data_IF_974357733497
#
_entry.id   IF_974357733497
#
_cell.length_a   1.000
_cell.length_b   1.000
_cell.length_c   1.000
_cell.angle_alpha   90.00
_cell.angle_beta   90.00
_cell.angle_gamma   90.00
#
_symmetry.space_group_name_H-M   'P 1'
#
loop_
_entity.id
_entity.type
_entity.pdbx_description
1 polymer ?
#
# COMPACT_ATOMS: atom_id res chain seq x y z
N UNK A 1 -32.36 11.49 9.63
CA UNK A 1 -31.53 10.66 9.68
C UNK A 1 -31.76 8.82 9.37
N UNK A 2 -32.89 8.77 8.89
CA UNK A 2 -33.38 7.42 8.05
C UNK A 2 -33.23 7.52 6.47
N UNK A 3 -32.56 8.11 5.53
CA UNK A 3 -32.86 8.58 4.41
C UNK A 3 -31.44 7.97 3.87
N UNK A 4 -30.56 8.27 4.60
CA UNK A 4 -29.11 8.10 3.91
C UNK A 4 -28.40 6.79 3.94
N UNK A 5 -29.34 5.90 4.77
CA UNK A 5 -28.50 4.52 4.73
C UNK A 5 -29.81 3.94 3.46
N UNK A 6 -31.03 4.17 2.82
CA UNK A 6 -31.50 3.38 1.56
C UNK A 6 -30.91 3.76 0.51
N UNK A 7 -29.88 4.26 0.45
CA UNK A 7 -28.87 4.55 -0.82
C UNK A 7 -28.16 4.05 -1.50
N UNK A 8 -27.94 3.13 -0.51
CA UNK A 8 -26.26 2.27 -0.91
C UNK A 8 -26.97 0.86 -1.02
N UNK A 9 -27.84 0.31 -0.94
CA UNK A 9 -28.84 -0.92 -1.23
C UNK A 9 -28.97 -0.75 -3.26
N UNK A 10 -28.87 0.28 -3.82
CA UNK A 10 -29.24 0.05 -5.46
C UNK A 10 -28.45 -0.79 -5.70
N UNK A 11 -28.16 -2.20 -6.33
CA UNK A 11 -27.71 -2.70 -6.99
C UNK A 11 -27.63 -2.21 -8.62
N UNK A 12 -26.08 -1.92 -8.60
CA UNK A 12 -25.81 -0.87 -9.78
C UNK A 12 -24.79 -1.82 -10.23
N UNK A 13 -25.52 -3.18 -11.15
CA UNK A 13 -24.55 -3.51 -12.14
C UNK A 13 -24.33 -2.94 -13.18
N UNK A 14 -23.32 -1.96 -13.08
CA UNK A 14 -22.56 -1.12 -14.10
C UNK A 14 -21.69 -2.23 -14.96
N UNK A 15 -22.40 -2.54 -15.99
CA UNK A 15 -21.22 -3.31 -16.92
C UNK A 15 -20.87 -2.01 -17.53
N UNK A 16 -19.84 -1.27 -17.18
CA UNK A 16 -18.96 -0.46 -17.93
C UNK A 16 -18.09 -1.41 -18.94
N UNK A 17 -18.81 -1.73 -19.73
CA UNK A 17 -18.13 -2.54 -20.93
C UNK A 17 -16.97 -1.36 -21.51
N UNK A 18 -15.36 -1.23 -21.36
CA UNK A 18 -14.59 -0.69 -21.49
C UNK A 18 -14.39 -1.21 -22.73
N UNK A 19 -14.86 -1.07 -23.92
CA UNK A 19 -14.36 -1.79 -25.20
C UNK A 19 -13.14 -0.84 -25.46
N UNK A 20 -12.13 -1.62 -24.37
CA UNK A 20 -10.47 -1.19 -25.60
C UNK A 20 -9.96 -2.55 -25.94
N UNK A 21 -10.25 -3.40 -27.33
CA UNK A 21 -9.20 -3.94 -27.91
C UNK A 21 -8.12 -4.38 -27.30
N UNK A 22 -7.41 -3.30 -26.71
CA UNK A 22 -5.90 -3.57 -26.23
C UNK A 22 -5.76 -3.43 -24.78
N UNK A 23 -4.95 -4.06 -24.42
CA UNK A 23 -4.76 -3.59 -22.84
C UNK A 23 -3.16 -2.25 -22.93
N UNK A 24 -3.90 -1.45 -21.99
CA UNK A 24 -3.07 -0.58 -21.50
C UNK A 24 -1.69 -0.74 -20.90
N UNK A 25 -0.30 -0.21 -20.92
CA UNK A 25 0.77 -0.32 -20.86
C UNK A 25 1.37 -0.19 -18.74
N UNK A 26 -0.23 0.11 -18.34
CA UNK A 26 -0.05 -0.01 -16.88
C UNK A 26 -0.49 -1.29 -16.55
N UNK A 27 -1.17 -1.88 -17.30
CA UNK A 27 -2.20 -3.21 -16.80
C UNK A 27 -0.80 -4.56 -17.30
N UNK A 28 0.07 -4.00 -17.98
CA UNK A 28 0.66 -5.43 -17.99
C UNK A 28 1.96 -4.77 -17.67
N UNK A 29 2.79 -5.61 -16.62
CA UNK A 29 3.85 -5.42 -16.27
C UNK A 29 5.41 -5.63 -17.51
N UNK A 30 6.07 -4.67 -17.27
CA UNK A 30 7.86 -4.78 -17.77
C UNK A 30 8.55 -4.93 -16.63
N UNK A 31 9.94 -4.89 -17.72
CA UNK A 31 11.40 -4.78 -16.89
C UNK A 31 10.91 -2.93 -15.80
N UNK A 32 10.36 -2.27 -16.63
CA UNK A 32 10.26 -0.97 -15.91
C UNK A 32 9.20 -1.22 -14.37
N UNK A 33 9.95 -0.49 -13.21
CA UNK A 33 9.52 -0.81 -12.40
C UNK A 33 8.01 0.00 -12.28
N UNK A 34 6.62 -0.19 -11.62
CA UNK A 34 5.75 0.10 -11.55
C UNK A 34 5.14 -0.08 -10.09
N UNK A 35 3.33 0.07 -9.96
CA UNK A 35 3.21 0.29 -8.52
C UNK A 35 4.08 0.70 -7.34
N UNK A 36 5.11 1.49 -7.64
CA UNK A 36 5.60 1.63 -6.61
C UNK A 36 5.40 2.43 -5.36
N UNK A 37 5.33 1.91 -4.05
CA UNK A 37 4.06 2.21 -2.70
C UNK A 37 5.58 2.31 -1.80
N UNK A 38 5.32 3.50 -0.96
CA UNK A 38 5.95 3.78 0.44
C UNK A 38 4.95 2.65 1.77
N UNK A 39 5.93 2.28 2.40
CA UNK A 39 4.72 1.84 3.42
C UNK A 39 5.49 1.87 5.22
N UNK A 40 5.00 2.26 6.32
CA UNK A 40 5.74 1.78 6.95
C UNK A 40 6.02 0.33 7.93
N UNK A 41 7.19 -0.03 7.75
CA UNK A 41 7.92 -1.25 8.64
C UNK A 41 8.57 -0.70 9.73
N UNK A 42 8.04 -0.35 10.65
CA UNK A 42 8.96 -0.25 11.98
C UNK A 42 9.09 1.46 12.26
N UNK A 43 10.22 1.83 12.61
CA UNK A 43 10.19 3.24 13.61
C UNK A 43 9.98 4.08 12.25
N UNK A 44 8.83 5.03 12.40
CA UNK A 44 8.80 5.72 11.29
C UNK A 44 10.21 6.73 10.86
N UNK A 45 10.81 6.94 12.10
CA UNK A 45 12.06 8.36 12.25
C UNK A 45 12.98 7.39 11.92
N UNK A 46 13.43 6.52 11.76
CA UNK A 46 14.19 5.71 11.46
C UNK A 46 14.29 4.05 10.26
N UNK A 47 12.96 3.96 9.37
CA UNK A 47 13.16 2.96 9.08
C UNK A 47 11.99 3.46 7.85
N UNK A 48 12.06 3.12 6.67
CA UNK A 48 10.56 3.09 5.37
C UNK A 48 11.06 1.39 4.72
N UNK A 49 9.79 1.27 4.41
CA UNK A 49 9.73 -0.06 3.60
C UNK A 49 9.17 0.85 1.89
N UNK A 50 9.66 -0.03 1.06
CA UNK A 50 9.10 0.27 -0.12
C UNK A 50 8.64 -1.00 -0.78
N UNK A 51 7.99 -1.21 -1.63
CA UNK A 51 7.47 -2.19 -2.47
C UNK A 51 7.19 -2.05 -4.09
N UNK A 52 7.33 -2.64 -5.25
CA UNK A 52 7.08 -2.12 -6.29
C UNK A 52 6.99 -3.73 -7.42
N UNK A 53 6.22 -3.36 -8.76
CA UNK A 53 6.42 -4.69 -9.37
C UNK A 53 7.19 -4.44 -10.68
N UNK A 54 7.72 -5.78 -11.41
CA UNK A 54 8.33 -5.98 -12.64
C UNK A 54 7.76 -7.20 -13.21
N UNK A 55 7.97 -7.56 -14.50
CA UNK A 55 7.66 -8.80 -14.76
C UNK A 55 8.44 -9.61 -14.56
N UNK A 56 8.43 -10.81 -14.78
CA UNK A 56 8.83 -12.26 -13.88
C UNK A 56 10.46 -12.00 -14.22
N UNK A 57 11.32 -11.26 -15.39
CA UNK A 57 12.53 -11.45 -15.96
C UNK A 57 13.67 -11.08 -15.20
N UNK A 58 12.72 -9.59 -14.47
CA UNK A 58 13.84 -9.48 -13.42
C UNK A 58 13.84 -9.98 -11.88
N UNK A 59 14.91 -10.97 -12.27
CA UNK A 59 15.00 -11.51 -10.77
C UNK A 59 16.01 -11.04 -9.53
N UNK A 60 16.54 -10.03 -10.09
CA UNK A 60 17.48 -9.35 -9.21
C UNK A 60 17.24 -7.78 -8.80
N UNK A 61 16.59 -7.34 -7.80
CA UNK A 61 16.19 -6.27 -7.90
C UNK A 61 16.76 -5.43 -6.73
N UNK A 62 16.88 -3.76 -7.15
CA UNK A 62 17.48 -3.01 -5.97
C UNK A 62 17.11 -2.05 -5.67
N UNK A 63 17.22 -1.43 -4.64
CA UNK A 63 16.53 -0.26 -4.24
C UNK A 63 18.06 0.84 -4.27
N UNK A 64 17.98 2.51 -4.06
CA UNK A 64 18.93 3.17 -4.16
C UNK A 64 18.08 3.71 -3.12
N UNK A 65 19.33 4.64 -2.16
CA UNK A 65 18.80 6.06 -1.41
C UNK A 65 19.98 6.51 -0.78
N UNK A 66 19.29 8.16 -0.99
CA UNK A 66 20.43 9.15 -0.40
C UNK A 66 19.72 9.99 0.75
N UNK A 67 20.52 11.07 0.85
CA UNK A 67 20.09 11.95 1.41
C UNK A 67 19.55 13.18 0.29
N UNK A 68 18.49 13.61 0.28
CA UNK A 68 18.16 14.58 -0.77
C UNK A 68 18.83 15.98 -0.17
N UNK A 69 19.89 16.69 -0.67
CA UNK A 69 20.58 17.57 -0.83
C UNK A 69 20.59 18.41 -1.93
N UNK A 70 20.77 19.38 -2.06
CA UNK A 70 20.56 20.39 -3.04
C UNK A 70 21.86 19.91 -4.14
N UNK A 71 23.18 18.99 -4.11
CA UNK A 71 23.83 18.70 -4.57
C UNK A 71 23.49 17.67 -5.84
N UNK A 72 23.54 17.98 -6.91
CA UNK A 72 23.34 17.17 -8.36
C UNK A 72 24.14 16.03 -7.88
N UNK A 73 25.15 15.55 -7.40
CA UNK A 73 25.82 14.81 -6.92
C UNK A 73 25.56 13.68 -6.25
N UNK A 74 24.29 13.45 -5.72
CA UNK A 74 24.05 13.31 -4.17
C UNK A 74 23.87 11.83 -4.54
N UNK A 75 23.79 11.22 -5.90
CA UNK A 75 23.85 9.67 -6.18
C UNK A 75 24.86 9.31 -6.26
N UNK A 76 26.25 9.80 -6.00
CA UNK A 76 27.23 8.73 -5.80
C UNK A 76 27.76 8.71 -4.19
N UNK A 77 26.70 9.12 -3.43
CA UNK A 77 26.36 9.40 -1.93
C UNK A 77 25.02 8.24 -1.98
N UNK A 78 24.81 7.64 -2.80
CA UNK A 78 23.14 6.53 -2.56
C UNK A 78 24.10 5.11 -1.79
N UNK A 79 23.41 4.67 -0.88
CA UNK A 79 23.73 3.40 -0.14
C UNK A 79 22.81 2.48 -1.27
N UNK A 80 23.08 1.58 -2.04
CA UNK A 80 22.22 0.43 -2.54
C UNK A 80 21.70 -0.85 -2.00
N UNK A 81 20.53 -1.62 -1.71
CA UNK A 81 19.80 -2.51 -0.64
C UNK A 81 19.35 -3.46 -2.34
N UNK A 82 19.48 -4.45 -1.96
CA UNK A 82 19.32 -5.44 -2.41
C UNK A 82 17.73 -6.07 -2.23
N UNK A 83 16.56 -5.83 -3.07
CA UNK A 83 15.55 -6.64 -2.70
C UNK A 83 15.37 -7.89 -2.40
N UNK A 84 14.16 -8.08 -1.27
CA UNK A 84 13.67 -9.42 -1.32
C UNK A 84 12.96 -9.30 -2.77
N UNK A 85 12.91 -10.39 -3.55
CA UNK A 85 12.08 -10.61 -4.90
C UNK A 85 11.18 -12.17 -4.98
N UNK A 86 9.85 -11.75 -4.82
CA UNK A 86 9.31 -12.97 -4.46
C UNK A 86 8.35 -13.23 -6.07
N UNK A 87 8.19 -14.35 -6.99
CA UNK A 87 7.92 -14.17 -8.15
C UNK A 87 5.80 -14.89 -7.51
N UNK A 88 4.94 -14.04 -8.22
CA UNK A 88 3.81 -13.81 -7.91
C UNK A 88 2.92 -14.26 -8.94
N UNK A 89 1.97 -15.22 -9.03
CA UNK A 89 0.99 -16.46 -10.33
C UNK A 89 -0.33 -14.85 -10.43
N UNK A 90 -0.52 -14.05 -10.94
CA UNK A 90 -1.87 -13.11 -10.90
C UNK A 90 -3.04 -14.26 -11.33
N UNK A 91 -3.01 -15.19 -11.76
CA UNK A 91 -3.82 -16.74 -12.20
C UNK A 91 -3.92 -16.31 -14.01
N UNK A 92 -5.05 -16.64 -14.20
CA UNK A 92 -5.84 -16.39 -15.41
C UNK A 92 -5.87 -15.27 -16.13
N UNK A 93 -5.38 -14.49 -16.96
CA UNK A 93 -5.37 -13.14 -17.32
C UNK A 93 -6.03 -13.11 -18.98
N UNK A 94 -6.76 -11.65 -19.29
CA UNK A 94 -7.36 -11.81 -20.46
C UNK A 94 -7.48 -12.83 -21.65
N UNK A 95 -5.98 -13.50 -21.92
CA UNK A 95 -5.80 -14.23 -22.59
C UNK A 95 -5.79 -15.55 -22.41
N UNK A 96 -6.09 -16.08 -21.46
CA UNK A 96 -6.59 -17.16 -20.95
C UNK A 96 -4.80 -17.98 -20.54
N UNK A 97 -3.93 -17.04 -20.11
CA UNK A 97 -2.49 -17.83 -20.06
C UNK A 97 -2.51 -16.88 -18.62
N UNK A 98 -1.49 -18.01 -17.73
CA UNK A 98 -0.98 -17.21 -16.34
C UNK A 98 -0.49 -15.96 -16.66
N UNK A 99 -0.42 -15.53 -16.04
CA UNK A 99 0.22 -14.01 -15.78
C UNK A 99 1.14 -13.87 -15.21
N UNK A 100 2.88 -14.55 -14.95
CA UNK A 100 3.53 -14.28 -13.49
C UNK A 100 4.06 -13.13 -14.25
N UNK A 101 4.29 -11.76 -12.07
CA UNK A 101 5.06 -11.30 -12.24
C UNK A 101 6.37 -11.33 -11.27
N UNK A 102 7.16 -10.26 -11.16
CA UNK A 102 7.75 -10.29 -9.37
C UNK A 102 7.29 -8.99 -8.90
N UNK A 103 7.21 -9.61 -7.74
CA UNK A 103 7.06 -8.35 -6.16
C UNK A 103 8.10 -7.97 -5.93
N UNK A 104 8.85 -7.01 -5.47
CA UNK A 104 10.27 -6.34 -4.70
C UNK A 104 9.80 -5.48 -3.66
N UNK A 105 10.61 -5.66 -2.69
CA UNK A 105 10.66 -4.88 -1.30
C UNK A 105 12.01 -4.91 -1.10
N UNK A 106 11.93 -3.41 -0.42
CA UNK A 106 13.00 -3.34 0.86
C UNK A 106 12.88 -2.42 1.76
N UNK A 107 12.98 -2.67 3.04
CA UNK A 107 13.64 -2.05 4.36
C UNK A 107 14.36 -1.16 4.40
N UNK A 108 14.39 -0.18 4.09
CA UNK A 108 15.39 1.28 4.50
C UNK A 108 15.56 1.47 5.77
N UNK A 109 16.67 0.85 5.95
CA UNK A 109 17.04 1.15 7.93
C UNK A 109 17.89 2.12 8.06
N UNK A 110 18.12 2.41 9.10
CA UNK A 110 19.12 3.41 10.05
C UNK A 110 18.86 4.72 9.23
N UNK A 111 17.84 4.91 9.29
CA UNK A 111 17.93 6.30 8.29
C UNK A 111 17.95 7.39 9.55
N UNK A 112 18.13 8.85 8.71
CA UNK A 112 18.31 9.83 10.22
C UNK A 112 16.68 10.53 10.26
N UNK A 113 16.09 10.85 11.52
CA UNK A 113 14.78 11.20 11.76
C UNK A 113 14.95 12.92 11.29
N UNK A 114 13.91 13.22 10.52
CA UNK A 114 13.10 14.43 10.23
C UNK A 114 14.18 14.81 8.96
N UNK A 115 14.45 13.96 8.11
CA UNK A 115 15.27 14.23 6.85
C UNK A 115 14.59 13.45 5.43
N UNK A 116 14.90 14.68 4.62
CA UNK A 116 14.47 14.30 3.98
C UNK A 116 15.28 13.21 2.44
N UNK A 117 14.88 12.23 2.47
CA UNK A 117 15.41 11.23 1.64
C UNK A 117 15.38 11.27 -0.35
N UNK A 118 16.51 11.12 -1.08
CA UNK A 118 15.74 10.52 -2.16
C UNK A 118 16.12 9.02 -2.52
N UNK A 119 14.87 8.30 -3.44
CA UNK A 119 15.21 7.08 -3.56
C UNK A 119 14.73 6.33 -4.82
N UNK A 120 14.90 5.55 -5.53
CA UNK A 120 14.85 5.05 -6.50
C UNK A 120 14.82 3.16 -6.62
N UNK A 121 13.99 3.05 -7.14
CA UNK A 121 13.89 1.26 -7.53
C UNK A 121 14.22 0.86 -8.73
N UNK A 122 14.28 -0.31 -8.89
CA UNK A 122 14.62 -1.05 -10.15
C UNK A 122 15.54 -2.29 -10.23
N UNK A 123 16.59 -2.16 -11.26
CA UNK A 123 17.99 -2.90 -11.80
C UNK A 123 19.09 -1.81 -12.14
N UNK A 124 20.18 -2.62 -12.68
CA UNK A 124 20.98 -1.43 -13.11
C UNK A 124 20.46 -1.80 -14.43
N UNK A 125 20.71 -0.40 -15.03
CA UNK A 125 20.36 0.25 -16.48
C UNK A 125 18.91 0.38 -16.51
N UNK A 126 18.15 -0.12 -15.47
CA UNK A 126 16.86 0.41 -15.14
C UNK A 126 16.17 0.89 -14.04
N UNK A 127 16.18 2.13 -13.95
CA UNK A 127 15.96 2.84 -12.57
C UNK A 127 15.04 3.15 -12.92
N UNK A 128 13.53 3.52 -12.10
CA UNK A 128 12.90 4.65 -11.70
C UNK A 128 13.32 6.11 -11.78
N UNK A 129 12.47 6.87 -12.17
CA UNK A 129 13.06 8.12 -11.54
C UNK A 129 13.26 8.48 -9.78
N UNK A 130 13.94 9.43 -10.00
CA UNK A 130 14.67 9.46 -7.94
C UNK A 130 12.83 10.35 -7.15
N UNK A 131 12.48 9.75 -6.01
CA UNK A 131 11.80 9.98 -5.73
C UNK A 131 12.19 10.33 -4.28
N UNK A 132 11.38 11.34 -3.64
CA UNK A 132 11.22 11.94 -1.90
C UNK A 132 10.44 11.48 -1.58
N UNK A 133 11.01 11.23 -0.29
CA UNK A 133 9.95 11.16 1.14
C UNK A 133 11.01 11.89 2.11
N UNK A 134 10.42 11.96 2.98
CA UNK A 134 10.64 12.52 4.55
C UNK A 134 10.82 11.71 5.54
N UNK A 135 11.26 11.26 6.86
CA UNK A 135 11.56 10.61 7.94
C UNK A 135 10.51 11.59 8.76
N UNK A 136 9.93 10.78 9.54
CA UNK A 136 9.07 11.15 11.01
C UNK A 136 10.36 12.14 11.61
N UNK A 137 10.01 13.04 12.81
CA UNK A 137 11.02 13.52 13.23
C UNK A 137 10.53 12.71 15.25
N UNK A 138 12.11 12.49 15.93
CA UNK A 138 12.21 11.89 16.89
C UNK A 138 12.13 12.66 17.89
N UNK A 139 11.20 13.59 17.81
CA UNK A 139 10.63 14.89 19.14
C UNK A 139 9.13 15.11 18.17
N UNK A 140 8.47 15.41 19.16
CA UNK A 140 6.69 15.81 18.81
C UNK A 140 7.48 17.24 18.06
N UNK A 141 6.55 16.91 16.72
CA UNK A 141 6.21 18.00 15.88
C UNK A 141 4.74 18.18 15.30
N UNK A 142 4.05 19.04 14.89
CA UNK A 142 2.77 19.26 14.12
C UNK A 142 2.54 18.28 13.02
N UNK A 143 1.62 17.28 12.91
CA UNK A 143 1.62 15.90 11.90
C UNK A 143 -0.10 16.40 10.98
N UNK A 144 0.21 16.41 10.17
CA UNK A 144 -1.01 16.23 9.35
C UNK A 144 -0.62 14.93 8.69
N UNK A 145 -1.91 14.34 8.10
CA UNK A 145 -2.37 12.99 7.00
C UNK A 145 -3.43 13.24 6.58
N UNK A 146 -3.75 12.10 5.29
CA UNK A 146 -4.62 12.38 5.03
C UNK A 146 -5.35 10.91 5.55
N UNK A 147 -6.94 10.78 5.34
CA UNK A 147 -7.56 9.60 5.45
C UNK A 147 -8.57 9.79 4.68
N UNK A 148 -8.35 8.08 4.07
CA UNK A 148 -9.60 7.85 3.12
C UNK A 148 -10.16 6.04 3.14
N UNK A 149 -11.49 6.07 2.54
CA UNK A 149 -12.26 4.64 2.60
C UNK A 149 -12.56 4.40 1.93
N UNK A 150 -13.08 3.32 1.27
CA UNK A 150 -13.68 3.07 0.27
C UNK A 150 -13.33 3.30 -1.66
N UNK A 151 -11.84 3.48 -1.57
CA UNK A 151 -11.52 3.86 -2.63
C UNK A 151 -12.09 2.86 -4.06
N UNK A 152 -12.39 2.06 -3.88
CA UNK A 152 -13.52 0.92 -4.79
C UNK A 152 -14.45 1.45 -5.66
N UNK A 153 -14.85 1.16 -6.67
CA UNK A 153 -15.57 1.58 -7.55
C UNK A 153 -15.05 2.89 -8.38
N UNK A 154 -15.34 3.01 -9.48
CA UNK A 154 -14.77 3.90 -10.61
C UNK A 154 -13.55 4.48 -10.46
N UNK A 155 -12.56 4.09 -9.72
CA UNK A 155 -11.07 4.28 -9.48
C UNK A 155 -10.69 5.39 -10.31
N UNK A 156 -10.47 5.00 -11.56
CA UNK A 156 -9.59 5.91 -12.30
C UNK A 156 -10.51 6.93 -12.78
N UNK A 157 -11.65 6.77 -12.74
CA UNK A 157 -12.93 8.18 -13.16
C UNK A 157 -13.08 9.16 -11.67
N UNK A 158 -13.32 8.70 -10.76
CA UNK A 158 -13.37 9.09 -9.43
C UNK A 158 -12.57 9.07 -8.63
N UNK A 159 -11.81 8.12 -7.95
CA UNK A 159 -11.15 8.23 -6.72
C UNK A 159 -10.21 9.23 -7.62
N UNK A 160 -9.16 8.93 -8.85
CA UNK A 160 -8.23 9.54 -9.15
C UNK A 160 -8.24 10.92 -8.54
N UNK A 161 -9.36 11.31 -9.18
CA UNK A 161 -9.50 12.98 -8.84
C UNK A 161 -9.61 13.37 -7.44
N UNK A 162 -10.36 12.31 -6.38
CA UNK A 162 -10.23 12.47 -5.23
C UNK A 162 -8.89 12.76 -4.29
N UNK A 163 -7.81 11.60 -4.88
CA UNK A 163 -6.62 11.25 -4.21
C UNK A 163 -5.93 12.47 -4.71
N UNK A 164 -5.58 13.10 -6.12
CA UNK A 164 -4.73 14.23 -6.27
C UNK A 164 -5.63 15.35 -6.09
N UNK A 165 -6.79 15.76 -5.37
CA UNK A 165 -7.57 16.91 -4.60
C UNK A 165 -7.04 17.15 -3.45
N UNK A 166 -7.02 15.88 -2.86
CA UNK A 166 -6.13 15.77 -1.15
C UNK A 166 -5.00 15.60 -1.05
N UNK A 167 -3.96 15.49 -2.40
CA UNK A 167 -2.58 15.89 -2.75
C UNK A 167 -2.15 17.27 -2.92
N UNK A 168 -3.00 18.15 -3.29
CA UNK A 168 -3.00 19.27 -3.90
C UNK A 168 -3.44 19.99 -2.57
N UNK A 169 -4.35 19.84 -1.63
CA UNK A 169 -4.77 20.35 -0.74
C UNK A 169 -4.05 20.39 0.75
N UNK A 170 -2.88 18.63 0.81
CA UNK A 170 -2.39 18.81 2.13
C UNK A 170 -1.26 18.12 1.13
N UNK A 171 -0.31 18.52 0.43
CA UNK A 171 1.02 18.26 0.00
C UNK A 171 2.23 17.77 0.95
N UNK A 172 1.74 18.58 2.06
CA UNK A 172 2.95 17.84 2.98
C UNK A 172 2.48 16.94 3.87
N UNK A 173 1.36 16.51 3.83
CA UNK A 173 0.74 15.59 4.74
C UNK A 173 2.16 13.99 4.98
N UNK A 174 2.16 13.58 6.28
CA UNK A 174 3.33 13.05 6.66
C UNK A 174 3.29 11.38 5.88
N UNK A 175 1.81 11.04 5.93
CA UNK A 175 1.05 9.79 5.75
C UNK A 175 -0.22 9.89 5.16
N UNK A 176 -0.49 8.36 4.68
CA UNK A 176 -2.24 8.24 4.26
C UNK A 176 -2.75 7.46 4.39
N UNK A 177 -4.03 7.05 5.51
CA UNK A 177 -4.58 5.57 5.66
C UNK A 177 -5.87 5.85 4.82
N UNK A 178 -5.42 3.97 4.17
CA UNK A 178 -6.27 3.88 3.14
C UNK A 178 -7.14 2.79 4.07
N UNK A 179 -8.52 2.97 4.42
CA UNK A 179 -9.19 2.49 5.80
C UNK A 179 -10.19 1.17 5.02
N UNK A 180 -9.01 0.44 4.34
CA UNK A 180 -9.99 -0.42 3.79
C UNK A 180 -11.13 -0.55 2.26
N UNK A 181 -11.47 -1.24 2.04
CA UNK A 181 -11.94 -1.35 0.92
C UNK A 181 -11.13 -0.83 -0.51
N UNK A 182 -10.38 -0.91 -0.92
CA UNK A 182 -9.32 -0.14 -2.02
C UNK A 182 -9.52 -0.46 -3.20
N UNK A 183 -10.42 -1.47 -3.51
CA UNK A 183 -10.66 -1.97 -4.69
C UNK A 183 -11.89 -2.88 -4.55
N UNK A 184 -12.86 -3.08 -5.38
CA UNK A 184 -14.19 -3.74 -5.07
C UNK A 184 -13.70 -5.14 -5.56
N UNK A 185 -13.33 -5.67 -5.74
CA UNK A 185 -12.63 -7.13 -6.38
C UNK A 185 -11.09 -7.81 -5.93
N UNK A 186 -11.16 -7.77 -4.85
CA UNK A 186 -9.39 -7.70 -4.47
C UNK A 186 -8.27 -9.19 -5.54
N UNK A 187 -8.88 -10.06 -5.72
CA UNK A 187 -8.65 -11.17 -6.73
C UNK A 187 -8.22 -11.01 -8.47
N UNK A 188 -8.60 -9.64 -8.50
CA UNK A 188 -8.65 -8.80 -9.66
C UNK A 188 -7.76 -8.23 -9.87
N UNK A 189 -6.54 -8.53 -10.88
CA UNK A 189 -5.31 -7.48 -10.77
C UNK A 189 -5.57 -6.32 -11.36
N UNK A 190 -6.55 -6.28 -12.20
CA UNK A 190 -6.90 -4.86 -13.21
C UNK A 190 -7.12 -3.73 -12.12
N UNK A 191 -8.31 -4.21 -11.15
CA UNK A 191 -8.51 -3.34 -10.24
C UNK A 191 -7.49 -2.50 -9.30
N UNK A 192 -6.53 -3.74 -8.43
CA UNK A 192 -5.12 -3.12 -8.80
C UNK A 192 -4.84 -2.20 -9.47
N UNK A 193 -4.32 -2.13 -10.46
CA UNK A 193 -3.79 -1.49 -11.85
C UNK A 193 -4.40 -0.18 -11.59
N UNK A 194 -5.70 -0.31 -11.79
CA UNK A 194 -6.58 0.93 -11.69
C UNK A 194 -5.51 1.79 -10.55
N UNK A 195 -5.67 0.99 -9.68
CA UNK A 195 -5.70 1.94 -7.96
C UNK A 195 -4.60 2.48 -8.10
N UNK A 196 -3.03 1.38 -8.35
CA UNK A 196 -2.31 2.28 -8.46
C UNK A 196 -1.52 3.64 -9.57
N UNK A 197 -2.54 3.18 -10.84
CA UNK A 197 -2.54 4.35 -11.65
C UNK A 197 -3.09 5.50 -10.99
N UNK A 198 -4.63 5.50 -10.40
CA UNK A 198 -5.64 6.40 -9.83
C UNK A 198 -4.46 7.18 -9.22
N UNK A 199 -3.71 6.71 -8.38
CA UNK A 199 -2.98 7.63 -7.41
C UNK A 199 -1.69 7.97 -7.91
N UNK A 200 -0.92 7.01 -8.83
CA UNK A 200 0.66 6.93 -9.56
C UNK A 200 1.55 7.71 -8.16
N UNK A 201 2.33 8.78 -9.18
CA UNK A 201 3.37 8.94 -8.09
C UNK A 201 3.13 9.69 -6.30
N UNK A 202 1.80 9.39 -6.39
CA UNK A 202 1.40 10.08 -4.73
C UNK A 202 1.68 8.78 -4.10
N UNK A 203 1.33 7.56 -4.36
CA UNK A 203 1.77 6.30 -3.73
C UNK A 203 3.62 6.52 -3.63
N UNK A 204 3.86 6.62 -4.26
CA UNK A 204 5.22 6.36 -3.88
C UNK A 204 6.21 7.65 -3.42
N UNK A 205 4.98 9.10 -2.50
CA UNK A 205 5.86 9.52 -1.99
C UNK A 205 4.93 10.15 -0.76
N UNK A 206 3.75 9.68 -0.79
CA UNK A 206 3.25 9.69 0.65
C UNK A 206 3.32 8.16 0.94
N UNK A 207 4.04 7.95 2.14
CA UNK A 207 4.11 6.41 3.32
C UNK A 207 2.48 6.06 3.58
N UNK A 208 2.13 4.68 2.88
CA UNK A 208 0.61 4.58 3.20
C UNK A 208 0.74 3.22 4.69
N UNK A 209 -0.62 3.43 4.88
CA UNK A 209 -0.74 2.52 6.15
C UNK A 209 -2.24 2.32 5.52
N UNK A 210 -1.94 1.22 4.83
CA UNK A 210 -3.31 0.46 4.20
C UNK A 210 -4.31 -0.69 5.27
N UNK A 211 -4.80 -0.19 4.50
CA UNK A 211 -6.11 -1.43 5.93
C UNK A 211 -6.88 -2.29 5.17
N UNK A 212 -7.21 -3.41 5.87
CA UNK A 212 -8.13 -4.47 4.86
C UNK A 212 -9.38 -4.18 4.90
N UNK A 213 -10.05 -3.83 4.34
CA UNK A 213 -11.55 -3.83 4.05
C UNK A 213 -12.46 -5.37 3.70
N UNK A 214 -13.49 -5.34 3.45
CA UNK A 214 -14.36 -6.38 3.70
C UNK A 214 -14.24 -7.11 1.96
N UNK A 215 -13.85 -6.01 0.65
CA UNK A 215 -13.37 -5.99 -0.30
C UNK A 215 -12.25 -6.58 -0.53
N UNK A 216 -11.51 -6.72 0.52
CA UNK A 216 -10.04 -7.29 0.08
C UNK A 216 -10.06 -9.19 0.50
N UNK A 217 -10.99 -9.63 0.82
CA UNK A 217 -11.51 -10.45 1.37
C UNK A 217 -12.40 -11.71 0.47
N UNK A 218 -11.78 -12.63 -0.13
CA UNK A 218 -12.23 -13.53 -1.59
C UNK A 218 -13.92 -13.83 -0.43
N UNK A 219 -14.57 -14.60 -1.15
CA UNK A 219 -15.39 -15.52 -0.55
C UNK A 219 -15.21 -17.22 -1.84
N UNK A 220 -14.47 -18.07 -0.72
CA UNK A 220 -14.25 -19.22 -1.05
C UNK A 220 -15.04 -19.99 -2.31
N UNK A 221 -16.44 -19.55 -2.49
CA UNK A 221 -16.74 -20.43 -3.48
C UNK A 221 -17.90 -19.57 -4.08
N UNK A 222 -18.23 -19.04 -5.20
CA UNK A 222 -18.87 -18.01 -5.82
C UNK A 222 -20.47 -18.19 -5.48
N UNK A 223 -20.99 -18.69 -4.75
CA UNK A 223 -22.55 -18.37 -4.57
C UNK A 223 -22.52 -18.79 -2.81
N UNK A 224 -23.21 -17.87 -2.59
CA UNK A 224 -24.33 -17.58 -1.25
C UNK A 224 -24.61 -18.42 -0.25
N UNK A 225 -22.95 -18.95 0.09
CA UNK A 225 -23.43 -19.59 1.21
C UNK A 225 -22.19 -18.82 2.17
N UNK A 226 -22.47 -19.25 3.85
CA UNK A 226 -21.89 -18.46 4.98
C UNK A 226 -20.58 -19.74 4.60
N UNK A 227 -19.80 -19.19 3.74
CA UNK A 227 -18.23 -19.39 4.26
C UNK A 227 -16.97 -18.79 4.42
N UNK A 228 -16.02 -18.76 4.60
CA UNK A 228 -14.76 -18.25 5.25
C UNK A 228 -14.18 -17.30 4.23
N UNK A 229 -14.50 -16.34 4.32
CA UNK A 229 -13.69 -15.50 3.52
C UNK A 229 -12.25 -15.46 3.58
N UNK A 230 -11.66 -15.54 2.63
CA UNK A 230 -9.92 -15.60 2.81
C UNK A 230 -9.55 -14.11 2.11
N UNK A 231 -8.36 -13.65 3.00
CA UNK A 231 -7.66 -12.86 2.11
C UNK A 231 -7.43 -12.80 0.97
N UNK A 232 -7.54 -12.05 0.44
CA UNK A 232 -6.67 -12.26 -1.21
C UNK A 232 -4.97 -12.44 -1.42
N UNK A 233 -4.98 -13.01 -2.49
CA UNK A 233 -3.41 -13.46 -2.52
C UNK A 233 -2.89 -12.18 -3.08
N UNK A 234 -3.06 -11.29 -3.36
CA UNK A 234 -2.80 -10.21 -4.24
C UNK A 234 -2.13 -9.33 -2.83
N UNK A 235 -2.84 -9.23 -1.84
CA UNK A 235 -2.94 -8.13 -0.86
C UNK A 235 -0.93 -8.41 -0.33
N UNK A 236 -0.74 -9.45 0.47
CA UNK A 236 1.00 -9.17 0.67
C UNK A 236 1.84 -9.20 -0.28
N UNK A 237 1.72 -9.57 -1.94
CA UNK A 237 2.81 -9.23 -2.22
C UNK A 237 3.42 -7.58 -2.65
N UNK A 238 1.73 -6.94 -2.41
CA UNK A 238 2.30 -5.35 -2.35
C UNK A 238 2.53 -4.09 -1.93
N UNK A 239 1.93 -4.87 -0.29
CA UNK A 239 2.26 -4.14 0.76
C UNK A 239 3.57 -4.63 1.60
N UNK A 240 4.75 -3.78 1.69
CA UNK A 240 5.82 -4.55 3.04
C UNK A 240 5.26 -4.07 4.24
N UNK A 241 4.03 -4.52 4.76
CA UNK A 241 3.73 -4.00 6.13
C UNK A 241 4.27 -4.63 7.34
N UNK A 242 3.96 -4.22 8.64
CA UNK A 242 4.54 -4.74 10.01
C UNK A 242 4.27 -6.22 10.05
N UNK A 243 4.94 -7.22 10.69
CA UNK A 243 4.66 -8.34 11.07
C UNK A 243 4.58 -8.57 12.45
N UNK A 244 3.42 -8.50 13.27
CA UNK A 244 2.92 -8.88 14.83
C UNK A 244 3.39 -10.39 15.27
N UNK A 245 4.73 -10.45 15.13
CA UNK A 245 4.75 -12.56 15.84
C UNK A 245 4.34 -12.96 16.94
N UNK A 246 3.52 -11.91 17.43
CA UNK A 246 2.55 -12.39 18.38
C UNK A 246 1.35 -12.59 18.01
N UNK A 247 0.78 -12.22 17.18
CA UNK A 247 -0.36 -12.91 16.24
C UNK A 247 -0.23 -13.57 15.55
N UNK A 248 -1.53 -14.55 15.09
CA UNK A 248 -1.53 -15.72 14.58
C UNK A 248 -1.14 -15.39 13.02
N UNK A 249 -0.60 -15.93 12.20
CA UNK A 249 -0.45 -15.93 10.93
C UNK A 249 -1.36 -15.58 10.04
N UNK A 250 -2.40 -16.06 10.52
CA UNK A 250 -3.68 -15.31 9.40
C UNK A 250 -3.94 -13.66 9.33
N UNK A 251 -3.49 -12.82 10.86
CA UNK A 251 -3.47 -11.79 11.17
C UNK A 251 -2.67 -10.85 10.30
N UNK A 252 -1.01 -11.56 10.06
CA UNK A 252 0.06 -10.92 9.90
C UNK A 252 -0.33 -10.00 8.12
N UNK A 253 0.11 -8.78 8.54
CA UNK A 253 -0.25 -7.91 7.58
C UNK A 253 -1.42 -7.12 7.41
N UNK A 254 -2.38 -8.09 8.08
CA UNK A 254 -3.62 -6.73 8.37
C UNK A 254 -4.40 -6.45 9.56
N UNK A 255 -3.22 -7.03 10.50
CA UNK A 255 -3.32 -6.19 11.96
C UNK A 255 -1.58 -5.90 12.53
N UNK A 256 -1.68 -4.30 12.40
CA UNK A 256 -0.63 -4.12 12.70
C UNK A 256 -0.65 -2.45 13.51
N UNK A 257 0.42 -2.17 13.94
CA UNK A 257 0.59 -0.29 14.38
C UNK A 257 1.78 0.34 14.27
N UNK A 258 1.40 1.40 13.66
CA UNK A 258 2.22 2.50 13.56
C UNK A 258 2.03 3.82 14.81
N UNK A 259 3.14 3.81 15.04
CA UNK A 259 3.72 5.05 15.85
C UNK A 259 4.17 5.68 15.42
N UNK A 260 3.39 7.07 15.01
CA UNK A 260 4.05 8.00 14.40
C UNK A 260 4.42 9.58 15.59
N UNK A 261 5.64 9.64 16.42
CA UNK A 261 5.61 10.50 17.07
C UNK A 261 4.64 10.54 18.11
N UNK A 262 4.06 11.35 18.00
CA UNK A 262 2.73 11.05 19.41
C UNK A 262 1.04 10.70 19.58
N UNK A 263 1.11 9.49 17.75
CA UNK A 263 -0.01 9.44 17.40
C UNK A 263 0.25 7.84 17.23
N UNK A 264 -0.12 7.03 18.07
CA UNK A 264 -0.08 5.47 17.96
C UNK A 264 -1.57 5.11 17.04
N UNK A 265 -1.69 4.43 15.57
CA UNK A 265 -2.14 4.24 14.90
C UNK A 265 -2.63 3.02 15.01
N UNK A 266 -3.60 2.16 15.25
CA UNK A 266 -3.68 0.63 15.55
C UNK A 266 -4.41 -0.30 14.22
N UNK A 267 -4.47 -0.48 13.11
CA UNK A 267 -5.38 -1.03 12.20
C UNK A 267 -5.15 -2.50 12.66
N UNK A 268 -6.71 -2.60 12.70
CA UNK A 268 -7.29 -3.70 12.72
C UNK A 268 -8.39 -4.22 11.75
N UNK A 269 -8.41 -5.60 11.78
CA UNK A 269 -9.27 -6.21 10.40
C UNK A 269 -10.57 -6.69 11.26
N UNK A 270 -11.73 -5.54 10.96
CA UNK A 270 -13.05 -6.09 11.39
C UNK A 270 -13.63 -7.58 10.54
N UNK A 271 -13.10 -8.33 9.67
CA UNK A 271 -13.63 -9.37 8.99
C UNK A 271 -13.40 -10.45 9.52
N UNK A 272 -12.90 -10.63 10.25
CA UNK A 272 -12.51 -12.05 11.41
C UNK A 272 -11.56 -11.76 12.69
N UNK A 273 -11.46 -12.89 13.50
CA UNK A 273 -10.69 -13.24 14.36
C UNK A 273 -10.45 -12.10 15.37
N UNK A 274 -11.38 -11.34 15.72
CA UNK A 274 -11.81 -10.31 16.66
C UNK A 274 -10.91 -10.67 18.17
N UNK A 275 -11.46 -11.47 19.06
CA UNK A 275 -11.20 -12.47 20.40
C UNK A 275 -9.57 -11.90 20.06
N UNK A 276 -8.82 -12.50 19.00
CA UNK A 276 -7.48 -12.88 19.14
C UNK A 276 -6.74 -10.92 19.09
N UNK A 277 -7.46 -9.91 18.18
CA UNK A 277 -7.08 -9.13 18.28
C UNK A 277 -6.99 -8.09 19.40
N UNK A 278 -8.17 -8.47 20.24
CA UNK A 278 -8.31 -7.86 21.55
C UNK A 278 -7.66 -7.96 22.55
N UNK A 279 -6.48 -8.70 22.50
CA UNK A 279 -5.45 -8.64 23.41
C UNK A 279 -4.47 -7.88 22.95
N UNK A 280 -4.19 -8.10 21.51
CA UNK A 280 -3.33 -7.04 21.15
C UNK A 280 -3.36 -5.47 20.70
N UNK A 281 -4.71 -5.12 21.06
CA UNK A 281 -4.95 -3.94 20.88
C UNK A 281 -5.29 -2.90 22.41
N UNK A 282 -5.30 -4.41 23.95
CA UNK A 282 -4.93 -3.84 24.83
C UNK A 282 -3.62 -3.60 25.21
N UNK A 283 -2.68 -4.73 24.94
CA UNK A 283 -1.51 -4.97 25.18
C UNK A 283 -0.83 -3.39 24.33
N UNK A 284 -1.04 -3.15 23.06
CA UNK A 284 -0.57 -1.50 22.49
C UNK A 284 -1.15 -0.28 23.60
N UNK A 285 -2.15 0.11 23.67
CA UNK A 285 -2.88 0.38 24.26
C UNK A 285 -2.52 1.16 25.59
N UNK A 286 -2.35 -0.32 26.10
CA UNK A 286 -1.72 0.02 27.78
C UNK A 286 0.09 -0.12 27.55
N UNK A 287 0.64 0.25 26.81
CA UNK A 287 1.94 -0.09 26.69
C UNK A 287 2.88 1.25 26.32
N UNK A 288 2.11 2.51 25.04
CA UNK A 288 2.10 3.43 24.36
C UNK A 288 1.81 4.31 25.42
N UNK A 289 3.39 5.03 25.32
CA UNK A 289 2.91 6.67 25.79
C UNK A 289 2.48 7.84 24.52
N UNK A 290 1.77 7.24 23.25
CA UNK A 290 1.24 7.76 22.47
C UNK A 290 0.03 8.89 22.83
N UNK A 291 -0.10 10.14 22.64
CA UNK A 291 -0.92 11.20 23.09
C UNK A 291 -2.12 10.87 22.74
N UNK A 292 -2.36 10.43 21.14
CA UNK A 292 -3.52 10.27 20.16
C UNK A 292 -3.25 8.83 19.96
N UNK A 293 -4.67 8.09 19.77
CA UNK A 293 -4.62 6.87 19.77
C UNK A 293 -5.99 6.66 18.27
N UNK A 294 -5.70 6.29 17.41
CA UNK A 294 -6.32 6.13 16.29
C UNK A 294 -6.60 4.54 15.92
#
# INVERSE_FOLDING_TARGET
LGDVYKRQAQDHSHNHHHKHDGLHHWEIPSKDPDRIILTFNGDPSTKRAVTWRTDSSVKQAQAQIAIAGTNSKFVSQSTTYNALTEEFDLGLYKSNNSLVVNYHSVVFENLNPNTLYAYRVGQVDNWSEWIQFKTANNIYSPTQFVYFGDAQNDILSHWSRVIRMAYQTAPNASFVIHAGDLVDTAHKDLEWAEWFKAGGFIHSQWTAIPVVGNHEFQRMDGYGGIKPRRLSIQWRPQFTLPVEKKLDKVLHETVYSVEYQDVLIIVLNSTGYLEKQTEYLIDKLSTTNAKWKI
#
